data_IF_697413423398
#
_entry.id   IF_697413423398
#
_cell.length_a   1.000
_cell.length_b   1.000
_cell.length_c   1.000
_cell.angle_alpha   90.00
_cell.angle_beta   90.00
_cell.angle_gamma   90.00
#
_symmetry.space_group_name_H-M   'P 1'
#
loop_
_entity.id
_entity.type
_entity.pdbx_description
1 polymer ?
#
# COMPACT_ATOMS: atom_id res chain seq x y z
N UNK A 1 -44.34 -6.75 25.34
CA UNK A 1 -42.35 -7.19 25.81
C UNK A 1 -42.11 -8.05 24.52
N UNK A 2 -41.81 -6.88 23.46
CA UNK A 2 -40.68 -8.01 22.54
C UNK A 2 -39.18 -8.46 23.29
N UNK A 3 -39.23 -10.08 23.14
CA UNK A 3 -37.79 -10.47 23.72
C UNK A 3 -37.14 -10.32 22.39
N UNK A 4 -35.89 -9.30 22.99
CA UNK A 4 -35.02 -8.88 21.80
C UNK A 4 -34.25 -9.98 21.41
N UNK A 5 -34.32 -10.33 20.17
CA UNK A 5 -33.49 -12.03 19.73
C UNK A 5 -31.98 -12.11 20.06
N UNK A 6 -31.99 -12.71 20.78
CA UNK A 6 -30.57 -13.62 21.24
C UNK A 6 -29.61 -13.66 20.10
N UNK A 7 -29.01 -12.68 19.44
CA UNK A 7 -27.33 -13.31 18.90
C UNK A 7 -26.42 -14.41 19.09
N UNK A 8 -26.47 -15.32 18.41
CA UNK A 8 -24.77 -16.40 18.73
C UNK A 8 -24.08 -16.00 17.86
N UNK A 9 -22.94 -15.72 18.66
CA UNK A 9 -21.33 -15.49 18.53
C UNK A 9 -21.07 -16.94 17.39
N UNK A 10 -20.88 -16.55 15.79
CA UNK A 10 -20.21 -17.42 15.05
C UNK A 10 -19.10 -18.26 15.54
N UNK A 11 -17.64 -17.83 15.97
CA UNK A 11 -17.37 -18.67 16.78
C UNK A 11 -17.74 -19.33 17.45
N UNK A 12 -17.98 -19.09 18.82
CA UNK A 12 -17.83 -19.85 19.76
C UNK A 12 -19.25 -20.57 20.21
N UNK A 13 -20.02 -20.06 19.46
CA UNK A 13 -21.74 -20.21 20.37
C UNK A 13 -22.26 -19.45 21.05
N UNK A 14 -21.53 -18.68 21.97
CA UNK A 14 -22.21 -18.22 22.74
C UNK A 14 -23.39 -16.82 22.74
N UNK A 15 -24.18 -16.53 23.38
CA UNK A 15 -25.22 -15.85 23.76
C UNK A 15 -24.47 -14.15 23.29
N UNK A 16 -24.75 -13.57 22.99
CA UNK A 16 -24.32 -12.29 22.46
C UNK A 16 -25.31 -11.22 22.85
N UNK A 17 -24.87 -9.91 23.42
CA UNK A 17 -25.65 -8.82 23.68
C UNK A 17 -26.16 -8.40 22.27
N UNK A 18 -27.12 -8.10 22.06
CA UNK A 18 -27.46 -7.16 20.77
C UNK A 18 -26.82 -5.78 21.09
N UNK A 19 -26.49 -5.48 19.14
CA UNK A 19 -25.34 -4.40 19.50
C UNK A 19 -23.95 -4.74 20.09
N UNK A 20 -23.44 -6.04 20.47
CA UNK A 20 -22.01 -5.72 21.00
C UNK A 20 -21.45 -5.79 20.08
N UNK A 21 -20.32 -5.13 19.23
CA UNK A 21 -19.40 -5.64 18.79
C UNK A 21 -18.09 -6.56 18.78
N UNK A 22 -18.54 -7.01 19.64
CA UNK A 22 -17.26 -8.12 19.88
C UNK A 22 -18.15 -9.39 20.86
N UNK A 23 -17.91 -10.53 20.60
CA UNK A 23 -18.45 -11.57 21.61
C UNK A 23 -17.59 -11.22 23.14
N UNK A 24 -18.06 -11.46 24.24
CA UNK A 24 -17.71 -10.68 25.43
C UNK A 24 -17.10 -12.36 25.90
N UNK A 25 -17.33 -13.87 25.28
CA UNK A 25 -16.79 -14.85 25.60
C UNK A 25 -14.99 -15.42 25.09
N UNK A 26 -15.56 -15.06 23.56
CA UNK A 26 -14.06 -15.30 23.14
C UNK A 26 -13.21 -13.97 22.48
N UNK A 27 -13.92 -12.87 22.58
CA UNK A 27 -13.87 -11.53 21.47
C UNK A 27 -14.05 -11.61 20.03
N UNK A 28 -14.26 -12.72 19.34
CA UNK A 28 -14.62 -12.01 17.69
C UNK A 28 -15.86 -11.29 17.45
N UNK A 29 -15.63 -10.48 16.84
CA UNK A 29 -16.14 -9.67 16.06
C UNK A 29 -17.65 -9.82 15.51
N UNK A 30 -18.98 -9.20 15.94
CA UNK A 30 -20.22 -9.68 14.80
C UNK A 30 -20.07 -8.85 14.17
N UNK A 31 -19.50 -8.38 14.16
CA UNK A 31 -19.66 -7.49 12.48
C UNK A 31 -18.60 -8.47 11.18
N UNK A 32 -19.40 -9.70 10.73
CA UNK A 32 -19.10 -10.85 10.11
C UNK A 32 -18.91 -10.27 8.21
N UNK A 33 -17.74 -9.42 8.12
CA UNK A 33 -17.19 -9.51 7.04
C UNK A 33 -16.50 -10.16 6.75
N UNK A 34 -16.11 -11.05 5.51
CA UNK A 34 -14.90 -11.70 4.99
C UNK A 34 -14.04 -10.52 4.78
N UNK A 35 -12.08 -10.68 5.67
CA UNK A 35 -11.38 -10.08 4.62
C UNK A 35 -11.30 -10.71 3.03
N UNK A 36 -11.27 -9.68 1.94
CA UNK A 36 -10.98 -9.92 0.68
C UNK A 36 -9.81 -10.30 0.31
N UNK A 37 -8.88 -10.25 1.43
CA UNK A 37 -7.57 -10.89 1.43
C UNK A 37 -7.11 -12.20 1.68
N UNK A 38 -7.65 -12.52 3.21
CA UNK A 38 -7.36 -14.08 3.61
C UNK A 38 -8.94 -15.02 4.05
N UNK A 39 -9.44 -14.27 3.12
CA UNK A 39 -11.46 -14.85 3.52
C UNK A 39 -11.38 -15.16 5.34
N UNK A 40 -10.81 -14.82 6.39
CA UNK A 40 -11.15 -14.92 7.23
C UNK A 40 -12.18 -13.94 7.83
N UNK A 41 -13.35 -14.36 8.73
CA UNK A 41 -13.79 -13.47 8.88
C UNK A 41 -13.54 -13.20 10.41
N UNK A 42 -12.63 -11.90 10.38
CA UNK A 42 -11.74 -11.20 11.68
C UNK A 42 -12.26 -9.70 11.63
N UNK A 43 -12.23 -9.41 13.21
CA UNK A 43 -12.49 -7.77 13.53
C UNK A 43 -10.91 -7.17 12.61
N UNK A 44 -11.39 -6.07 12.64
CA UNK A 44 -10.57 -5.12 11.92
C UNK A 44 -9.78 -3.87 13.42
N UNK A 45 -8.42 -3.76 13.99
CA UNK A 45 -7.86 -3.16 14.27
C UNK A 45 -7.07 -1.98 13.51
N UNK A 46 -7.15 -0.72 14.44
CA UNK A 46 -6.60 0.72 13.67
C UNK A 46 -4.89 0.62 13.49
N UNK A 47 -4.49 1.05 12.76
CA UNK A 47 -2.87 1.10 12.41
C UNK A 47 -2.49 1.83 11.80
N UNK A 48 -1.25 2.42 12.11
CA UNK A 48 -0.80 4.01 11.85
C UNK A 48 -0.37 3.76 10.45
N UNK A 49 0.18 2.76 9.71
CA UNK A 49 0.39 3.14 8.44
C UNK A 49 -0.64 2.78 7.47
N UNK A 50 -1.30 1.93 7.62
CA UNK A 50 -3.11 0.95 6.75
C UNK A 50 -3.75 1.79 7.25
N UNK A 51 -4.56 2.52 8.04
CA UNK A 51 -5.02 3.07 8.64
C UNK A 51 -5.70 2.28 9.46
N UNK A 52 -6.44 0.75 8.83
CA UNK A 52 -6.97 -0.17 9.41
C UNK A 52 -6.17 -1.80 8.88
N UNK A 53 -6.16 -2.55 9.88
CA UNK A 53 -6.01 -3.94 9.58
C UNK A 53 -6.76 -5.39 9.74
N UNK A 54 -6.49 -5.86 8.89
CA UNK A 54 -6.99 -7.57 9.64
C UNK A 54 -6.59 -8.05 10.65
N UNK A 55 -6.88 -8.16 11.68
CA UNK A 55 -6.65 -8.94 12.79
C UNK A 55 -5.81 -10.29 12.37
N UNK A 56 -6.26 -11.59 11.46
CA UNK A 56 -5.56 -12.04 10.77
C UNK A 56 -4.48 -12.20 10.05
N UNK A 57 -4.30 -11.74 8.98
CA UNK A 57 -3.66 -11.90 7.88
C UNK A 57 -2.29 -10.13 8.10
N UNK A 58 -3.12 -9.46 8.92
CA UNK A 58 -2.47 -8.14 8.55
C UNK A 58 -2.59 -7.43 7.74
N UNK A 59 -3.46 -7.47 6.88
CA UNK A 59 -3.60 -7.04 5.63
C UNK A 59 -4.94 -5.41 5.84
N UNK A 60 -4.45 -4.56 4.71
CA UNK A 60 -5.36 -3.17 4.60
C UNK A 60 -6.52 -3.78 4.64
N UNK A 61 -7.38 -3.52 5.37
CA UNK A 61 -8.82 -3.47 5.75
C UNK A 61 -9.73 -2.23 5.43
N UNK A 62 -10.55 -1.57 4.91
CA UNK A 62 -11.91 -0.96 5.19
C UNK A 62 -12.33 -1.36 6.15
N UNK A 63 -13.08 -0.56 7.09
CA UNK A 63 -14.23 -1.64 8.03
C UNK A 63 -15.60 -1.66 7.72
N UNK A 64 -16.12 -2.51 8.05
CA UNK A 64 -18.07 -2.68 7.32
C UNK A 64 -18.71 -1.78 7.84
N UNK A 65 -19.01 -1.09 6.79
CA UNK A 65 -20.10 0.06 6.86
C UNK A 65 -21.63 -0.86 7.50
N UNK A 66 -22.30 0.40 8.17
CA UNK A 66 -23.48 -0.06 9.37
C UNK A 66 -24.46 0.06 8.04
N UNK A 67 -24.47 0.48 7.02
CA UNK A 67 -25.48 0.67 6.30
C UNK A 67 -25.43 -0.84 4.80
N UNK A 68 -25.03 -1.99 5.31
CA UNK A 68 -24.91 -3.20 4.61
C UNK A 68 -23.62 -3.59 3.45
N UNK A 69 -23.07 -4.37 3.13
CA UNK A 69 -22.44 -5.15 2.14
C UNK A 69 -21.87 -4.15 1.20
N UNK A 70 -20.39 -3.75 0.81
CA UNK A 70 -20.14 -2.98 -0.15
C UNK A 70 -20.07 -3.65 -1.16
N UNK A 71 -20.29 -3.16 -2.20
CA UNK A 71 -19.69 -3.66 -3.99
C UNK A 71 -18.58 -4.36 -4.23
N UNK A 72 -17.69 -4.32 -3.10
CA UNK A 72 -16.25 -4.81 -3.02
C UNK A 72 -15.39 -4.25 -4.46
N UNK A 73 -15.78 -2.66 -4.49
CA UNK A 73 -15.28 -2.05 -5.88
C UNK A 73 -13.63 -1.53 -5.20
N UNK A 74 -13.18 -1.68 -4.09
CA UNK A 74 -12.34 -1.34 -2.79
C UNK A 74 -11.20 -2.54 -3.25
N UNK A 75 -11.75 -3.64 -3.31
CA UNK A 75 -10.36 -4.91 -3.35
C UNK A 75 -9.66 -5.22 -4.56
N UNK A 76 -9.34 -4.96 -5.48
CA UNK A 76 -8.52 -4.74 -6.45
C UNK A 76 -7.71 -3.68 -5.33
N UNK A 77 -7.34 -2.45 -5.37
CA UNK A 77 -6.78 -1.60 -4.47
C UNK A 77 -6.11 -1.29 -3.69
N UNK A 78 -6.88 -2.67 -2.52
CA UNK A 78 -6.41 -2.97 -1.29
C UNK A 78 -5.39 -4.49 -1.35
N UNK A 79 -5.67 -5.03 -2.73
CA UNK A 79 -5.07 -6.24 -2.63
C UNK A 79 -3.70 -5.63 -3.17
N UNK A 80 -3.83 -4.40 -4.26
CA UNK A 80 -2.33 -4.20 -4.55
C UNK A 80 -1.56 -3.35 -3.35
N UNK A 81 -1.93 -2.82 -2.69
CA UNK A 81 -1.72 -2.04 -0.95
C UNK A 81 -1.07 -3.16 -0.46
N UNK A 82 -1.55 -4.44 -0.11
CA UNK A 82 -1.11 -5.94 0.64
C UNK A 82 0.29 -6.35 -0.24
N UNK A 83 0.24 -6.26 -1.66
CA UNK A 83 1.44 -6.56 -2.49
C UNK A 83 2.48 -5.47 -2.15
N UNK A 84 2.29 -4.75 -1.87
CA UNK A 84 3.06 -3.39 -1.42
C UNK A 84 3.65 -3.68 0.17
N UNK A 85 2.60 -4.04 0.62
CA UNK A 85 3.14 -4.25 1.90
C UNK A 85 4.18 -5.30 2.43
N UNK A 86 3.38 -6.44 1.79
CA UNK A 86 4.22 -7.83 2.03
C UNK A 86 5.38 -7.45 1.15
N UNK A 87 5.65 -6.81 0.30
CA UNK A 87 7.05 -6.63 -0.82
C UNK A 87 8.04 -5.93 0.39
N UNK A 88 7.76 -4.89 1.05
CA UNK A 88 8.31 -4.20 1.82
C UNK A 88 8.86 -4.61 2.93
N UNK A 89 7.74 -5.88 3.55
CA UNK A 89 8.24 -6.78 4.50
C UNK A 89 9.59 -7.81 4.19
N UNK A 90 9.21 -8.27 3.17
CA UNK A 90 9.96 -9.42 2.45
C UNK A 90 11.24 -9.04 2.22
N UNK A 91 11.47 -7.01 1.37
CA UNK A 91 12.59 -6.51 1.59
C UNK A 91 13.74 -6.50 2.78
N UNK A 92 12.63 -6.06 4.16
CA UNK A 92 13.15 -5.81 5.39
C UNK A 92 13.59 -7.03 5.73
N UNK A 93 13.67 -8.33 6.07
CA UNK A 93 13.55 -9.69 6.08
C UNK A 93 14.82 -9.82 5.43
N UNK A 94 14.78 -9.23 4.50
CA UNK A 94 16.11 -9.88 3.32
C UNK A 94 16.97 -8.66 3.48
N UNK A 95 16.95 -7.31 3.84
CA UNK A 95 18.48 -6.40 4.68
C UNK A 95 18.53 -6.74 5.54
N UNK A 96 17.65 -7.46 7.06
CA UNK A 96 18.12 -7.50 7.99
C UNK A 96 19.14 -9.00 8.00
N UNK A 97 18.72 -9.79 7.08
CA UNK A 97 19.33 -11.52 6.76
C UNK A 97 20.75 -10.82 5.90
N UNK A 98 20.97 -10.20 5.28
CA UNK A 98 22.21 -9.96 4.50
C UNK A 98 22.75 -8.95 5.40
N UNK A 99 22.67 -8.61 6.53
CA UNK A 99 23.07 -7.33 7.63
C UNK A 99 23.78 -8.26 8.40
N UNK A 100 22.92 -9.17 9.06
CA UNK A 100 23.71 -10.29 9.89
C UNK A 100 24.59 -11.03 9.18
N UNK A 101 24.43 -11.83 8.08
CA UNK A 101 25.99 -12.34 6.86
C UNK A 101 27.11 -11.28 6.80
N UNK A 102 26.58 -9.95 6.55
CA UNK A 102 28.05 -9.11 6.66
C UNK A 102 28.25 -8.85 7.54
N UNK A 103 27.47 -9.02 8.41
CA UNK A 103 28.47 -8.58 10.06
C UNK A 103 28.79 -9.97 10.62
N UNK A 104 28.68 -11.09 10.26
CA UNK A 104 29.65 -12.35 10.27
C UNK A 104 30.45 -12.21 9.29
N UNK A 105 30.61 -11.88 8.02
CA UNK A 105 31.77 -11.65 7.23
C UNK A 105 32.37 -11.18 7.94
N UNK A 106 32.39 -9.60 8.45
CA UNK A 106 33.24 -8.73 9.04
C UNK A 106 34.13 -9.55 10.61
N UNK A 107 33.12 -10.07 10.96
CA UNK A 107 33.83 -10.55 12.14
C UNK A 107 34.73 -11.97 12.04
N UNK A 108 34.90 -12.85 10.82
CA UNK A 108 35.45 -13.85 10.52
C UNK A 108 36.67 -13.05 10.11
N UNK A 109 36.42 -12.21 9.44
CA UNK A 109 37.62 -11.14 8.66
C UNK A 109 38.35 -10.75 9.72
N UNK A 110 37.99 -10.05 10.57
CA UNK A 110 38.85 -9.80 11.92
C UNK A 110 39.49 -10.54 12.86
N UNK A 111 38.91 -11.75 13.03
CA UNK A 111 38.94 -12.49 14.06
C UNK A 111 40.61 -13.45 13.26
N UNK A 112 40.25 -13.66 11.62
CA UNK A 112 41.37 -14.55 10.45
C UNK A 112 42.27 -13.57 10.68
N UNK A 113 42.30 -12.03 10.43
CA UNK A 113 43.68 -11.62 10.96
C UNK A 113 44.27 -11.10 11.70
N UNK A 114 43.71 -11.31 13.12
CA UNK A 114 44.21 -11.69 14.64
C UNK A 114 45.09 -12.68 14.31
N UNK A 115 44.62 -14.05 13.63
CA UNK A 115 45.48 -15.19 13.94
C UNK A 115 46.33 -15.77 12.80
N UNK A 116 45.96 -15.15 11.76
CA UNK A 116 46.98 -15.55 10.70
C UNK A 116 47.70 -14.04 9.67
N UNK A 117 47.55 -12.65 10.92
CA UNK A 117 48.10 -11.69 10.28
C UNK A 117 47.75 -10.98 8.79
N UNK A 118 47.90 -10.08 8.69
CA UNK A 118 47.67 -8.98 7.45
C UNK A 118 47.49 -9.70 6.04
N UNK A 119 47.58 -10.66 5.32
CA UNK A 119 47.58 -11.03 4.02
C UNK A 119 47.16 -10.68 2.98
N UNK A 120 47.78 -9.93 2.06
CA UNK A 120 46.83 -9.47 0.74
C UNK A 120 45.98 -10.19 0.30
N UNK A 121 46.51 -11.06 -0.06
CA UNK A 121 45.29 -12.06 -0.93
C UNK A 121 43.77 -12.51 -0.21
N UNK A 122 44.35 -12.69 1.15
CA UNK A 122 42.68 -12.81 1.72
C UNK A 122 41.71 -11.47 2.11
N UNK A 123 42.73 -10.47 2.04
CA UNK A 123 41.71 -8.99 1.96
C UNK A 123 41.21 -9.03 0.78
N UNK A 124 41.71 -9.91 -0.85
CA UNK A 124 41.39 -9.63 -1.69
C UNK A 124 40.23 -10.88 -1.77
N UNK A 125 39.92 -11.50 -1.50
CA UNK A 125 38.99 -12.63 -0.96
C UNK A 125 38.36 -12.32 -0.53
N UNK A 126 38.01 -11.55 0.71
CA UNK A 126 37.12 -11.03 1.69
C UNK A 126 36.48 -10.05 0.65
N UNK A 127 37.12 -9.16 -0.13
CA UNK A 127 36.65 -7.64 -0.54
C UNK A 127 35.27 -8.75 -1.48
N UNK A 128 35.94 -9.87 -1.74
CA UNK A 128 34.95 -10.13 -3.03
C UNK A 128 33.56 -11.06 -2.47
N UNK A 129 33.90 -11.31 -1.32
CA UNK A 129 32.80 -12.20 -0.64
C UNK A 129 31.74 -10.56 -0.59
N UNK A 130 32.61 -9.69 -0.05
CA UNK A 130 31.83 -8.57 0.77
C UNK A 130 31.00 -7.67 0.11
N UNK A 131 31.73 -7.16 -0.81
CA UNK A 131 31.26 -6.65 -2.40
C UNK A 131 30.01 -6.52 -2.69
N UNK A 132 29.49 -7.97 -3.39
CA UNK A 132 28.33 -8.59 -4.13
C UNK A 132 26.88 -8.57 -2.55
N UNK A 133 27.50 -8.76 -1.01
CA UNK A 133 26.58 -8.86 -0.27
C UNK A 133 25.91 -7.80 0.35
N UNK A 134 27.08 -7.06 0.40
CA UNK A 134 26.81 -5.40 0.29
C UNK A 134 25.96 -4.56 -0.59
N UNK A 135 26.48 -4.79 -1.44
CA UNK A 135 25.34 -4.59 -3.31
C UNK A 135 24.04 -5.02 -2.98
N UNK A 136 24.02 -6.26 -2.52
CA UNK A 136 22.72 -6.88 -2.68
C UNK A 136 21.68 -6.53 -1.31
N UNK A 137 22.74 -6.00 -0.11
CA UNK A 137 21.77 -5.39 1.08
C UNK A 137 21.43 -3.78 0.90
N UNK A 138 22.22 -3.17 -0.21
CA UNK A 138 21.82 -2.04 -0.44
C UNK A 138 20.29 -1.98 -1.22
N UNK A 139 20.37 -2.91 -2.39
CA UNK A 139 19.41 -2.67 -3.18
C UNK A 139 18.26 -3.65 -2.53
N UNK A 140 18.48 -4.48 -1.58
CA UNK A 140 16.86 -4.95 -0.78
C UNK A 140 16.39 -3.63 0.28
N UNK A 141 17.30 -2.62 0.34
CA UNK A 141 16.78 -1.82 1.48
C UNK A 141 16.06 -0.78 -0.10
N UNK A 142 16.64 -0.37 -1.01
CA UNK A 142 16.15 0.53 -1.88
C UNK A 142 14.82 0.25 -2.62
N UNK A 143 14.87 -1.28 -2.75
CA UNK A 143 13.96 -2.03 -3.50
C UNK A 143 12.46 -2.33 -2.69
N UNK A 144 12.73 -2.00 -1.08
CA UNK A 144 11.95 -2.05 0.27
C UNK A 144 11.44 -0.66 -0.04
N UNK A 145 12.16 0.36 0.33
CA UNK A 145 11.71 1.60 0.34
C UNK A 145 11.17 2.37 -1.20
N UNK A 146 11.43 1.73 -2.22
CA UNK A 146 10.07 2.19 -3.35
C UNK A 146 9.10 1.26 -3.22
N UNK A 147 9.10 0.34 -2.47
CA UNK A 147 7.38 -0.46 -2.24
C UNK A 147 6.65 0.27 -0.94
N UNK A 148 7.79 0.90 -0.60
CA UNK A 148 6.66 2.13 0.45
C UNK A 148 5.85 2.95 0.27
N UNK A 149 7.00 3.91 -0.80
CA UNK A 149 6.01 4.99 -1.89
C UNK A 149 4.43 4.19 -2.68
N UNK A 150 4.60 3.09 -2.61
CA UNK A 150 3.18 2.28 -3.15
C UNK A 150 2.03 1.95 -3.02
N UNK A 151 2.22 2.43 -1.39
CA UNK A 151 1.46 1.80 -0.01
C UNK A 151 0.13 3.18 -0.09
N UNK A 152 0.92 4.34 -0.15
CA UNK A 152 -0.27 4.99 0.45
C UNK A 152 -1.27 5.42 -0.91
N UNK A 153 -0.80 5.62 -2.44
CA UNK A 153 -1.70 5.75 -3.12
C UNK A 153 -2.58 4.92 -3.65
N UNK A 154 -2.09 3.18 -3.33
CA UNK A 154 -2.80 2.38 -3.48
C UNK A 154 -3.99 1.72 -2.33
N UNK A 155 -3.86 2.63 -1.19
CA UNK A 155 -5.03 2.81 -0.34
C UNK A 155 -5.70 3.96 -0.21
N UNK A 156 -5.10 4.76 -0.71
CA UNK A 156 -6.28 5.98 -1.27
C UNK A 156 -7.35 5.93 -2.76
N UNK A 157 -6.61 5.22 -3.28
CA UNK A 157 -7.72 4.51 -4.39
C UNK A 157 -8.81 3.52 -3.62
N UNK A 158 -8.03 2.87 -2.44
CA UNK A 158 -9.39 1.80 -1.98
C UNK A 158 -10.05 2.32 -1.44
N UNK A 159 -10.05 3.62 -0.78
CA UNK A 159 -11.12 4.58 0.37
C UNK A 159 -11.62 5.23 -0.95
N UNK A 160 -11.34 6.01 -1.67
CA UNK A 160 -11.97 6.58 -2.53
C UNK A 160 -12.75 5.56 -3.52
N UNK A 161 -12.25 4.49 -3.82
CA UNK A 161 -13.65 3.72 -4.52
C UNK A 161 -14.65 2.92 -3.85
N UNK A 162 -14.22 3.17 -2.00
CA UNK A 162 -15.16 2.68 -0.72
C UNK A 162 -15.82 4.09 -0.82
N UNK A 163 -15.73 5.59 -0.83
CA UNK A 163 -16.15 6.24 -0.62
C UNK A 163 -17.31 6.41 -1.72
N UNK A 164 -17.15 6.40 -2.94
CA UNK A 164 -17.72 6.35 -4.27
C UNK A 164 -18.92 5.11 -4.28
N UNK A 165 -18.60 4.06 -3.64
CA UNK A 165 -19.68 2.72 -3.06
C UNK A 165 -20.82 3.41 -2.21
N UNK A 166 -20.19 4.40 -0.81
CA UNK A 166 -21.08 5.05 -0.10
C UNK A 166 -21.85 5.79 -0.60
N UNK A 167 -21.59 6.64 -1.31
CA UNK A 167 -22.30 8.34 -2.30
C UNK A 167 -22.96 7.49 -3.28
N UNK A 168 -22.51 5.84 -4.02
CA UNK A 168 -23.78 5.48 -4.83
C UNK A 168 -24.97 4.96 -4.38
N UNK A 169 -24.97 4.43 -2.79
CA UNK A 169 -25.98 4.28 -2.06
C UNK A 169 -26.75 5.27 -1.22
N UNK A 170 -26.02 6.32 -1.03
CA UNK A 170 -26.64 7.57 -0.79
C UNK A 170 -28.28 7.80 -1.46
N UNK A 171 -29.43 7.57 -1.07
CA UNK A 171 -30.09 8.68 -1.58
C UNK A 171 -30.72 10.15 -1.96
N UNK A 172 -29.69 10.18 -0.83
CA UNK A 172 -30.34 11.97 -0.04
C UNK A 172 -28.69 12.19 -0.40
N UNK A 173 -28.89 13.55 0.34
CA UNK A 173 -27.89 14.87 0.24
C UNK A 173 -26.64 14.34 1.34
N UNK A 174 -25.64 14.01 0.66
CA UNK A 174 -24.59 13.23 1.54
C UNK A 174 -23.64 14.37 1.96
N UNK A 175 -23.58 13.98 3.80
CA UNK A 175 -22.51 15.18 3.84
C UNK A 175 -21.78 14.27 4.72
N UNK A 176 -20.57 15.11 4.94
CA UNK A 176 -18.81 14.60 5.24
C UNK A 176 -19.49 13.70 6.43
N UNK A 177 -20.38 14.34 7.68
CA UNK A 177 -20.59 13.53 8.45
C UNK A 177 -21.40 12.24 8.29
N UNK A 178 -21.88 11.54 7.69
CA UNK A 178 -22.32 10.69 7.29
C UNK A 178 -21.29 9.71 6.44
N UNK A 179 -20.72 10.87 5.62
CA UNK A 179 -19.36 9.91 5.14
C UNK A 179 -18.41 9.04 6.30
N UNK A 180 -18.14 9.83 7.09
CA UNK A 180 -17.48 10.04 8.25
C UNK A 180 -18.04 8.55 9.39
N UNK A 181 -18.81 8.63 9.78
CA UNK A 181 -19.75 7.71 10.47
C UNK A 181 -20.06 6.36 9.39
N UNK A 182 -19.69 6.50 8.40
CA UNK A 182 -20.24 4.95 7.29
C UNK A 182 -19.07 4.19 7.07
N UNK A 183 -17.80 5.39 7.04
CA UNK A 183 -16.56 4.56 6.69
C UNK A 183 -15.72 4.20 7.98
N UNK A 184 -16.36 4.79 9.16
CA UNK A 184 -15.46 4.72 10.70
C UNK A 184 -14.15 5.79 10.52
N UNK A 185 -14.19 6.82 10.32
CA UNK A 185 -12.91 7.72 9.57
C UNK A 185 -13.34 8.75 10.67
N UNK A 186 -11.92 9.69 10.71
CA UNK A 186 -12.41 11.14 11.00
C UNK A 186 -13.42 12.10 9.92
N UNK A 187 -14.03 13.04 10.43
CA UNK A 187 -14.52 13.92 9.85
C UNK A 187 -13.65 14.80 9.07
N UNK A 188 -11.69 14.96 9.19
CA UNK A 188 -11.22 15.99 8.32
C UNK A 188 -10.86 14.95 7.07
N UNK A 189 -10.80 13.61 7.56
CA UNK A 189 -10.79 12.79 6.36
C UNK A 189 -11.44 12.40 5.93
N UNK A 190 -12.71 12.64 5.99
CA UNK A 190 -14.20 12.65 5.47
C UNK A 190 -13.85 14.03 4.36
N UNK A 191 -13.90 15.13 4.33
CA UNK A 191 -13.86 16.42 4.21
C UNK A 191 -12.81 16.05 2.51
N UNK A 192 -11.08 15.50 3.01
CA UNK A 192 -10.09 15.13 1.98
C UNK A 192 -10.92 14.22 0.84
N UNK A 193 -11.50 13.21 1.10
CA UNK A 193 -12.42 11.86 0.56
C UNK A 193 -13.24 12.81 -0.10
N UNK A 194 -14.34 13.75 0.46
CA UNK A 194 -15.06 14.34 -0.24
C UNK A 194 -14.68 15.32 -1.28
N UNK A 195 -13.30 16.33 -1.31
CA UNK A 195 -12.85 16.72 -1.97
C UNK A 195 -12.48 15.91 -3.09
N UNK A 196 -11.91 14.77 -2.92
CA UNK A 196 -10.90 14.34 -3.75
C UNK A 196 -12.97 13.36 -5.25
N UNK A 197 -13.92 13.03 -4.47
CA UNK A 197 -14.71 12.66 -5.26
C UNK A 197 -15.46 13.89 -5.80
N UNK A 198 -15.18 15.19 -5.56
CA UNK A 198 -15.46 16.24 -6.11
C UNK A 198 -14.89 16.18 -7.51
N UNK A 199 -13.53 16.09 -7.39
CA UNK A 199 -12.68 16.61 -8.32
C UNK A 199 -12.63 15.13 -9.10
N UNK A 200 -12.64 13.86 -9.28
CA UNK A 200 -12.87 12.85 -9.63
C UNK A 200 -14.62 12.81 -10.46
N UNK A 201 -15.61 13.98 -10.22
CA UNK A 201 -17.25 14.28 -10.69
C UNK A 201 -17.72 13.17 -10.47
N UNK A 202 -17.54 12.55 -9.24
CA UNK A 202 -18.83 11.38 -8.96
C UNK A 202 -19.93 12.48 -8.40
N UNK A 203 -19.33 13.19 -7.83
CA UNK A 203 -20.55 14.08 -6.75
C UNK A 203 -20.54 16.08 -7.35
N UNK A 204 -21.65 16.55 -6.97
CA UNK A 204 -21.79 17.76 -7.31
C UNK A 204 -21.68 18.41 -5.61
N UNK A 205 -21.14 19.60 -5.67
CA UNK A 205 -21.50 20.24 -4.57
C UNK A 205 -22.21 21.30 -4.67
N UNK A 206 -23.13 21.25 -3.89
CA UNK A 206 -24.09 22.46 -3.84
C UNK A 206 -23.97 23.42 -2.41
N UNK A 207 -23.88 24.46 -2.33
CA UNK A 207 -24.27 25.71 -1.37
C UNK A 207 -25.64 25.91 -0.67
N UNK A 208 -26.67 25.27 0.30
CA UNK A 208 -27.82 25.57 0.52
C UNK A 208 -27.89 27.05 1.42
N UNK A 209 -29.45 26.95 1.50
CA UNK A 209 -29.70 28.51 2.07
C UNK A 209 -29.02 29.23 3.69
N UNK A 210 -28.54 28.06 3.71
CA UNK A 210 -28.01 28.05 5.16
C UNK A 210 -26.10 28.03 5.36
N UNK A 211 -25.83 28.56 4.63
CA UNK A 211 -23.94 28.08 3.88
C UNK A 211 -23.31 26.49 4.20
N UNK A 212 -24.50 25.71 4.64
CA UNK A 212 -23.78 24.38 4.85
C UNK A 212 -23.53 24.19 3.04
N UNK A 213 -22.44 23.30 3.19
CA UNK A 213 -22.13 22.37 1.86
C UNK A 213 -22.60 20.78 1.79
N UNK A 214 -23.38 20.85 0.75
CA UNK A 214 -24.15 19.32 0.43
C UNK A 214 -23.67 19.08 -1.12
N UNK A 215 -23.64 17.82 -0.92
CA UNK A 215 -23.50 17.13 -2.20
C UNK A 215 -24.46 16.08 -2.22
N UNK A 216 -24.56 16.16 -3.73
CA UNK A 216 -25.48 15.51 -4.44
C UNK A 216 -24.76 14.50 -5.68
N UNK A 217 -25.53 13.37 -5.44
CA UNK A 217 -25.16 12.45 -6.48
C UNK A 217 -25.37 12.92 -7.98
N UNK A 218 -23.95 12.79 -8.68
CA UNK A 218 -24.14 13.57 -10.44
C UNK A 218 -24.92 12.07 -10.78
N UNK A 219 -26.22 12.36 -11.24
CA UNK A 219 -26.79 11.23 -11.75
C UNK A 219 -26.33 10.86 -13.36
N UNK A 220 -25.77 10.39 -13.40
CA UNK A 220 -24.83 9.94 -14.72
C UNK A 220 -26.05 9.58 -15.90
N UNK A 221 -26.68 10.50 -16.68
CA UNK A 221 -27.71 10.60 -17.63
C UNK A 221 -27.17 9.49 -18.33
N UNK A 222 -28.07 8.03 -18.32
CA UNK A 222 -27.24 7.29 -18.98
C UNK A 222 -27.04 7.05 -20.20
N UNK A 223 -25.33 6.82 -20.19
CA UNK A 223 -25.32 6.97 -22.04
C UNK A 223 -26.14 5.98 -22.34
N UNK A 224 -26.91 6.54 -23.39
CA UNK A 224 -27.38 5.90 -24.17
C UNK A 224 -26.94 4.23 -24.30
N UNK A 225 -27.95 3.32 -23.80
CA UNK A 225 -27.26 2.10 -24.07
C UNK A 225 -26.89 1.93 -25.65
N UNK A 226 -25.55 1.63 -25.65
CA UNK A 226 -24.71 1.40 -26.57
C UNK A 226 -26.02 0.66 -27.58
N UNK A 227 -26.36 1.44 -28.45
CA UNK A 227 -27.47 0.30 -29.11
C UNK A 227 -26.68 -0.90 -30.01
N UNK A 228 -26.65 -2.01 -29.51
CA UNK A 228 -26.39 -3.35 -29.79
C UNK A 228 -25.75 -3.54 -31.17
N UNK A 229 -24.12 -3.39 -31.35
CA UNK A 229 -23.27 -3.12 -32.77
C UNK A 229 -23.74 -4.34 -32.51
N UNK A 230 -24.19 -5.16 -33.77
CA UNK A 230 -24.30 -6.67 -34.16
C UNK A 230 -22.96 -7.66 -34.07
N UNK A 231 -22.94 -8.70 -33.43
CA UNK A 231 -22.23 -9.81 -32.82
C UNK A 231 -21.39 -10.42 -34.06
N UNK A 232 -20.26 -9.38 -34.36
CA UNK A 232 -19.10 -9.92 -35.30
C UNK A 232 -18.73 -11.35 -34.32
N UNK A 233 -18.74 -12.02 -35.34
CA UNK A 233 -18.21 -13.42 -34.48
C UNK A 233 -16.88 -13.37 -34.54
N UNK A 234 -16.19 -13.07 -33.54
CA UNK A 234 -14.53 -12.78 -33.44
C UNK A 234 -13.85 -14.28 -33.06
N UNK A 235 -13.58 -15.39 -33.91
CA UNK A 235 -12.96 -16.55 -33.48
C UNK A 235 -12.24 -16.04 -32.56
N UNK A 236 -12.14 -17.15 -31.74
CA UNK A 236 -11.02 -17.74 -30.41
C UNK A 236 -9.87 -17.98 -30.84
N UNK A 237 -9.28 -16.74 -30.56
CA UNK A 237 -7.51 -16.17 -30.70
C UNK A 237 -7.16 -16.84 -28.90
N UNK A 238 -6.37 -17.66 -29.30
CA UNK A 238 -5.69 -18.58 -27.77
C UNK A 238 -5.08 -17.05 -26.91
N UNK A 239 -5.50 -16.95 -25.26
CA UNK A 239 -5.54 -16.33 -24.16
C UNK A 239 -3.90 -15.84 -24.32
N UNK A 240 -3.25 -14.71 -25.00
CA UNK A 240 -1.79 -14.22 -24.55
C UNK A 240 -2.25 -13.68 -22.92
N UNK A 241 -1.66 -14.18 -21.65
CA UNK A 241 -1.86 -14.01 -20.64
C UNK A 241 -1.11 -12.02 -20.80
N UNK A 242 -1.40 -11.35 -19.90
CA UNK A 242 -0.77 -10.03 -20.01
C UNK A 242 0.30 -9.95 -19.64
N UNK A 243 1.06 -9.73 -20.83
CA UNK A 243 2.90 -9.70 -19.85
C UNK A 243 3.36 -7.59 -19.85
N UNK A 244 2.11 -6.66 -20.28
CA UNK A 244 2.07 -5.58 -19.39
C UNK A 244 2.49 -5.08 -18.75
N UNK A 245 2.13 -5.82 -17.40
CA UNK A 245 2.76 -5.50 -15.64
C UNK A 245 4.26 -5.67 -15.84
N UNK A 246 4.46 -6.97 -16.68
CA UNK A 246 6.42 -7.25 -16.31
C UNK A 246 7.34 -6.11 -17.27
N UNK A 247 6.50 -5.27 -18.15
CA UNK A 247 7.45 -4.66 -19.23
C UNK A 247 7.30 -3.04 -17.88
N UNK A 248 6.55 -2.42 -17.67
CA UNK A 248 6.81 -1.72 -16.43
C UNK A 248 7.57 -1.92 -15.12
N UNK A 249 7.36 -3.28 -15.02
CA UNK A 249 8.63 -3.16 -13.78
C UNK A 249 10.04 -3.16 -14.27
N UNK A 250 9.82 -3.79 -15.60
CA UNK A 250 11.36 -3.40 -16.03
C UNK A 250 11.64 -2.62 -16.38
N UNK A 251 10.91 -1.48 -16.96
CA UNK A 251 11.38 0.39 -16.79
C UNK A 251 11.51 0.98 -15.67
N UNK A 252 10.68 0.42 -14.34
CA UNK A 252 11.28 1.26 -13.27
C UNK A 252 12.59 0.57 -12.60
N UNK A 253 12.73 -0.42 -12.77
CA UNK A 253 14.59 -0.73 -12.72
C UNK A 253 15.19 0.04 -13.47
N UNK A 254 15.16 0.27 -14.31
CA UNK A 254 15.84 0.77 -15.86
C UNK A 254 16.08 2.60 -15.40
N UNK A 255 14.68 3.17 -15.16
CA UNK A 255 15.21 4.29 -14.61
C UNK A 255 15.67 4.38 -13.06
N UNK A 256 15.93 2.98 -12.34
CA UNK A 256 16.80 3.37 -10.74
C UNK A 256 18.13 3.36 -11.45
N UNK A 257 18.61 2.43 -12.48
CA UNK A 257 19.89 2.66 -12.69
C UNK A 257 20.45 3.58 -13.67
N UNK A 258 19.35 4.60 -14.14
CA UNK A 258 19.96 5.49 -14.91
C UNK A 258 20.04 7.21 -13.58
N UNK A 259 19.46 7.00 -12.82
CA UNK A 259 19.69 7.76 -11.65
C UNK A 259 20.65 7.99 -10.81
N UNK A 260 21.13 5.88 -10.68
CA UNK A 260 22.20 6.00 -9.83
C UNK A 260 23.52 6.20 -10.47
N UNK A 261 23.31 6.55 -12.19
CA UNK A 261 24.77 6.78 -12.95
C UNK A 261 24.52 7.90 -13.38
N UNK A 262 23.42 9.25 -12.96
CA UNK A 262 23.59 10.48 -12.77
C UNK A 262 24.11 11.07 -11.44
N UNK A 263 23.92 10.03 -10.12
CA UNK A 263 24.59 10.56 -9.23
C UNK A 263 25.79 10.50 -9.20
N UNK A 264 26.04 9.06 -9.59
CA UNK A 264 27.40 9.08 -9.46
C UNK A 264 28.17 9.81 -10.57
N UNK A 265 27.87 10.51 -12.10
CA UNK A 265 28.44 11.42 -12.53
C UNK A 265 28.31 12.87 -11.88
N UNK A 266 27.58 13.27 -11.05
CA UNK A 266 27.73 14.31 -10.72
C UNK A 266 28.39 14.54 -9.23
N UNK A 267 29.15 13.48 -8.72
CA UNK A 267 30.01 13.32 -7.71
C UNK A 267 31.20 13.08 -8.26
N UNK A 268 31.57 13.01 -9.24
CA UNK A 268 32.69 12.81 -10.31
C UNK A 268 33.37 14.19 -10.28
N UNK A 269 32.21 14.56 -11.36
CA UNK A 269 32.20 16.27 -11.26
C UNK A 269 32.26 16.90 -10.46
N UNK A 270 32.03 16.95 -9.45
CA UNK A 270 32.36 17.54 -7.96
C UNK A 270 33.61 17.38 -7.50
N UNK A 271 34.22 16.11 -7.64
CA UNK A 271 35.91 15.82 -7.32
C UNK A 271 36.81 16.36 -8.48
N UNK A 272 36.26 16.35 -9.58
CA UNK A 272 37.11 17.04 -10.66
C UNK A 272 37.58 18.23 -10.47
N UNK A 273 36.36 19.57 -9.91
CA UNK A 273 36.49 20.50 -9.62
C UNK A 273 36.95 20.84 -8.73
N UNK A 274 37.24 20.07 -7.20
CA UNK A 274 37.97 19.92 -6.14
C UNK A 274 39.54 19.75 -6.57
N UNK A 275 39.95 18.97 -7.72
CA UNK A 275 41.11 18.54 -8.07
C UNK A 275 41.65 19.90 -8.45
N UNK A 276 41.34 20.48 -9.45
CA UNK A 276 41.26 21.53 -10.43
C UNK A 276 41.90 22.77 -9.21
N UNK A 277 41.08 23.10 -8.17
CA UNK A 277 41.33 24.11 -7.23
C UNK A 277 43.05 24.17 -6.63
N UNK A 278 43.21 22.67 -6.15
CA UNK A 278 44.21 22.53 -5.91
C UNK A 278 45.65 22.49 -6.55
N UNK A 279 45.75 22.30 -7.77
CA UNK A 279 47.32 22.77 -8.35
C UNK A 279 47.25 23.83 -8.78
N UNK A 280 46.18 24.98 -8.93
CA UNK A 280 46.57 26.76 -9.17
C UNK A 280 47.09 27.04 -8.13
N UNK A 281 47.01 27.06 -6.71
CA UNK A 281 47.52 26.69 -5.50
C UNK A 281 49.28 26.68 -5.58
N UNK A 282 49.90 25.61 -5.90
CA UNK A 282 50.75 25.03 -5.93
C UNK A 282 51.76 26.04 -6.96
N UNK A 283 51.33 26.30 -7.95
CA UNK A 283 51.94 26.80 -9.30
C UNK A 283 52.32 28.35 -8.54
N UNK A 284 51.47 29.17 -7.63
CA UNK A 284 52.11 30.43 -7.13
C UNK A 284 52.97 31.00 -6.00
N UNK A 285 54.13 29.64 -5.77
CA UNK A 285 54.82 29.53 -5.03
C UNK A 285 55.66 29.61 -5.83
#
# INVERSE_FOLDING_TARGET
MSTASTQRCGACGADVPPGADRCPRCGTSQHMDLCPHCGATSGVTADAELRFRCDVCGGPRIPPSPRGARSGSEVPALRKAQEAVSGRSRGRAGAVAGGILLGADVLFLILWLIIAGAGLGFFLASLFTFVPLALFTAWAVARARARGREIEPALDAAWLAAATDVAARSEDTLTTRDLARDLKIEQAQAEELMALLEVSDVVRSSVTSDGDMVYSQRLRVGGVPAATAPMTTQATAPATASTAGAHDAARADEAAVAAEEEALAAEEAAMQERGRGADVDASKK
#
